data_IF_201727409571
#
_entry.id   IF_201727409571
#
_cell.length_a   1.000
_cell.length_b   1.000
_cell.length_c   1.000
_cell.angle_alpha   90.00
_cell.angle_beta   90.00
_cell.angle_gamma   90.00
#
_symmetry.space_group_name_H-M   'P 1'
#
loop_
_entity.id
_entity.type
_entity.pdbx_description
1 polymer ?
#
# COMPACT_ATOMS: atom_id res chain seq x y z
N UNK A 1 -7.09 24.60 6.84
CA UNK A 1 -6.32 23.90 6.70
C UNK A 1 -4.93 24.10 6.32
N UNK A 2 -4.27 24.23 7.06
CA UNK A 2 -2.52 24.48 7.47
C UNK A 2 -1.47 24.01 6.88
N UNK A 3 -1.85 23.15 5.55
CA UNK A 3 -1.17 22.57 4.88
C UNK A 3 -1.36 23.67 3.36
N UNK A 4 -2.89 23.86 3.32
CA UNK A 4 -3.39 25.00 1.96
C UNK A 4 -2.97 26.68 2.44
N UNK A 5 -3.13 27.00 3.50
CA UNK A 5 -2.96 28.39 4.06
C UNK A 5 -1.74 28.86 3.80
N UNK A 6 -0.61 28.18 2.90
CA UNK A 6 0.15 29.01 2.93
C UNK A 6 1.60 29.54 3.72
N UNK A 7 1.16 29.30 5.17
CA UNK A 7 1.82 29.47 6.36
C UNK A 7 3.40 28.38 6.50
N UNK A 8 4.41 29.22 6.49
CA UNK A 8 5.70 28.49 6.50
C UNK A 8 6.00 28.18 7.90
N UNK A 9 5.72 26.74 8.65
CA UNK A 9 6.13 26.35 9.76
C UNK A 9 7.64 25.77 9.56
N UNK A 10 8.11 26.03 10.61
CA UNK A 10 9.58 25.16 11.00
C UNK A 10 9.73 23.51 10.74
N UNK A 11 10.41 22.79 10.12
CA UNK A 11 10.67 20.84 10.00
C UNK A 11 10.34 20.74 11.33
N UNK A 12 10.81 21.57 12.83
CA UNK A 12 10.60 20.75 14.13
C UNK A 12 8.83 20.74 14.54
N UNK A 13 8.83 22.14 13.96
CA UNK A 13 7.23 22.21 14.58
C UNK A 13 6.41 21.53 13.62
N UNK A 14 6.38 21.32 12.25
CA UNK A 14 5.35 20.61 11.11
C UNK A 14 5.62 18.84 12.38
N UNK A 15 7.06 18.37 12.49
CA UNK A 15 6.71 17.25 12.85
C UNK A 15 6.37 16.94 14.10
N UNK A 16 6.40 17.90 15.56
CA UNK A 16 5.59 18.46 16.39
C UNK A 16 3.52 17.74 16.20
N UNK A 17 3.35 18.92 15.06
CA UNK A 17 2.11 18.95 14.64
C UNK A 17 1.26 17.43 14.21
N UNK A 18 2.31 16.72 13.34
CA UNK A 18 2.72 15.88 12.99
C UNK A 18 2.33 14.60 13.91
N UNK A 19 2.96 14.55 14.86
CA UNK A 19 3.10 13.61 15.76
C UNK A 19 2.04 13.81 16.39
N UNK A 20 1.41 14.97 17.39
CA UNK A 20 -0.01 15.27 18.11
C UNK A 20 -0.99 14.77 17.18
N UNK A 21 -1.28 15.26 16.22
CA UNK A 21 -2.41 14.70 15.07
C UNK A 21 -2.17 13.12 15.14
N UNK A 22 -1.19 12.57 14.77
CA UNK A 22 -0.80 11.02 14.88
C UNK A 22 -1.25 10.14 16.19
N UNK A 23 -1.20 11.18 17.27
CA UNK A 23 -1.63 10.64 18.51
C UNK A 23 -3.20 10.62 18.77
N UNK A 24 -3.74 11.88 18.46
CA UNK A 24 -5.21 12.15 18.58
C UNK A 24 -5.91 11.27 17.47
N UNK A 25 -5.45 10.55 16.70
CA UNK A 25 -6.29 9.77 15.92
C UNK A 25 -6.91 8.59 15.92
N UNK A 26 -6.15 7.99 17.15
CA UNK A 26 -5.97 6.87 17.79
C UNK A 26 -7.97 6.69 17.76
N UNK A 27 -8.20 7.65 18.32
CA UNK A 27 -9.54 7.36 18.89
C UNK A 27 -10.57 7.97 17.86
N UNK A 28 -10.02 9.21 16.19
CA UNK A 28 -10.95 9.31 15.04
C UNK A 28 -9.64 9.72 13.88
N UNK A 29 -10.02 8.95 13.26
CA UNK A 29 -9.48 8.38 11.88
C UNK A 29 -9.19 9.50 11.12
N UNK A 30 -9.55 10.55 11.09
CA UNK A 30 -9.55 11.91 10.16
C UNK A 30 -8.13 12.59 10.77
N UNK A 31 -7.42 12.71 11.73
CA UNK A 31 -6.18 12.65 11.75
C UNK A 31 -5.28 12.06 11.39
N UNK A 32 -5.51 10.46 10.94
CA UNK A 32 -4.27 10.22 10.49
C UNK A 32 -3.90 10.68 8.97
N UNK A 33 -4.37 10.92 7.97
CA UNK A 33 -4.22 11.37 6.41
C UNK A 33 -3.83 12.88 6.77
N UNK A 34 -3.94 13.29 7.78
CA UNK A 34 -3.68 15.14 8.12
C UNK A 34 -1.85 14.85 8.41
N UNK A 35 -1.66 14.15 9.24
CA UNK A 35 -0.38 13.53 10.27
C UNK A 35 0.55 13.67 8.80
N UNK A 36 0.03 13.04 8.41
CA UNK A 36 0.86 11.51 6.78
C UNK A 36 1.35 13.13 6.00
N UNK A 37 0.12 13.91 5.88
CA UNK A 37 0.58 14.95 4.76
C UNK A 37 1.37 16.04 5.61
N UNK A 38 1.16 16.33 6.35
CA UNK A 38 2.02 17.33 7.45
C UNK A 38 3.88 16.49 7.18
N UNK A 39 3.82 15.22 7.20
CA UNK A 39 5.40 14.88 7.59
C UNK A 39 5.62 14.83 6.00
N UNK A 40 4.93 14.01 5.38
CA UNK A 40 5.52 14.29 3.84
C UNK A 40 5.75 15.40 3.01
N UNK A 41 4.88 16.45 3.65
CA UNK A 41 5.23 18.15 3.46
C UNK A 41 6.40 18.63 4.07
N UNK A 42 6.90 18.07 5.06
CA UNK A 42 7.96 18.45 6.29
C UNK A 42 9.51 17.86 5.50
N UNK A 43 8.71 16.24 5.09
CA UNK A 43 10.30 15.75 4.41
C UNK A 43 10.72 15.92 3.06
N UNK A 44 10.34 17.01 1.91
CA UNK A 44 9.90 16.70 0.80
C UNK A 44 11.05 18.60 0.54
N UNK A 45 11.42 18.85 1.92
CA UNK A 45 12.24 19.71 1.66
C UNK A 45 14.11 19.22 1.55
N UNK A 46 14.63 19.68 1.11
CA UNK A 46 16.07 19.47 1.36
C UNK A 46 17.09 19.34 2.46
N UNK A 47 17.76 18.70 3.22
CA UNK A 47 18.62 19.06 4.35
C UNK A 47 17.79 19.21 5.72
N UNK A 48 16.81 18.10 5.83
CA UNK A 48 15.74 17.69 7.09
C UNK A 48 16.70 16.63 7.60
N UNK A 49 16.73 16.80 8.87
CA UNK A 49 17.38 15.62 9.43
C UNK A 49 16.52 13.98 9.72
N UNK A 50 16.80 13.08 8.81
CA UNK A 50 15.63 11.76 9.11
C UNK A 50 16.19 10.75 10.19
N UNK A 51 15.34 10.61 10.78
CA UNK A 51 15.44 9.36 11.98
C UNK A 51 14.63 8.25 11.56
N UNK A 52 14.70 7.13 12.50
CA UNK A 52 13.67 5.89 12.26
C UNK A 52 12.47 6.74 13.08
N UNK A 53 12.44 7.52 13.96
CA UNK A 53 11.07 8.30 14.62
C UNK A 53 10.75 8.95 13.39
N UNK A 54 11.05 9.74 13.33
CA UNK A 54 10.19 10.75 12.14
C UNK A 54 9.89 9.88 10.95
N UNK A 55 10.70 8.67 10.93
CA UNK A 55 10.62 7.91 9.44
C UNK A 55 8.44 7.53 9.46
N UNK A 56 8.67 7.04 10.90
CA UNK A 56 7.07 6.47 11.28
C UNK A 56 6.29 7.27 11.36
N UNK A 57 6.41 8.62 11.00
CA UNK A 57 5.31 9.39 10.58
C UNK A 57 5.16 9.53 8.82
N UNK A 58 5.99 9.10 8.00
CA UNK A 58 5.87 9.07 7.08
C UNK A 58 4.75 7.57 6.57
N UNK A 59 5.52 6.65 7.55
CA UNK A 59 5.19 5.39 7.48
C UNK A 59 4.44 4.94 8.56
N UNK A 60 3.12 5.18 9.12
CA UNK A 60 2.46 4.58 10.54
C UNK A 60 2.11 3.48 10.42
N UNK A 61 1.75 2.72 11.22
CA UNK A 61 0.84 1.44 11.85
C UNK A 61 -0.38 1.75 12.58
N UNK A 62 -1.14 2.77 11.34
CA UNK A 62 -2.93 2.83 11.48
C UNK A 62 -3.15 1.80 11.41
N UNK A 63 -4.64 1.35 12.45
CA UNK A 63 -5.40 0.35 12.02
C UNK A 63 -4.59 -0.97 12.58
N UNK A 64 -3.80 -0.95 13.60
CA UNK A 64 -2.91 -2.25 13.76
C UNK A 64 -3.52 -3.65 13.85
N UNK A 65 -4.42 -3.53 15.15
CA UNK A 65 -5.37 -4.74 15.08
C UNK A 65 -5.76 -5.53 14.18
N UNK A 66 -6.54 -4.62 13.07
CA UNK A 66 -7.24 -5.08 11.91
C UNK A 66 -6.54 -5.77 11.05
N UNK A 67 -5.02 -5.25 10.87
CA UNK A 67 -3.80 -5.58 9.98
C UNK A 67 -3.44 -6.45 10.23
N UNK A 68 -3.00 -6.77 11.57
CA UNK A 68 -2.64 -7.89 11.86
C UNK A 68 -3.52 -9.26 12.05
N UNK A 69 -4.82 -9.45 12.44
CA UNK A 69 -5.85 -10.36 12.12
C UNK A 69 -5.86 -10.25 10.88
N UNK A 70 -5.86 -9.94 10.27
CA UNK A 70 -6.38 -10.37 8.71
C UNK A 70 -5.28 -10.33 7.83
N UNK A 71 -3.97 -9.97 8.05
CA UNK A 71 -2.28 -10.55 7.88
C UNK A 71 -2.27 -12.00 8.17
N UNK A 72 -2.78 -12.06 9.33
CA UNK A 72 -2.57 -14.01 10.20
C UNK A 72 -3.54 -14.51 9.46
N UNK A 73 -4.78 -14.20 9.21
CA UNK A 73 -5.75 -14.86 9.04
C UNK A 73 -5.58 -15.28 7.42
N UNK A 74 -4.86 -14.34 6.20
CA UNK A 74 -4.94 -14.62 4.99
C UNK A 74 -3.19 -14.70 4.73
N UNK A 75 -2.61 -15.17 5.40
CA UNK A 75 -0.99 -15.79 5.31
C UNK A 75 -0.51 -14.28 4.37
N UNK A 76 -0.99 -13.33 4.75
CA UNK A 76 0.07 -12.15 4.32
C UNK A 76 0.94 -11.40 5.60
N UNK A 77 2.03 -11.04 4.89
CA UNK A 77 2.93 -10.25 5.42
C UNK A 77 2.80 -8.65 6.21
N UNK A 78 2.93 -7.85 7.21
CA UNK A 78 2.29 -6.65 7.58
C UNK A 78 3.06 -5.90 6.50
N UNK A 79 3.81 -6.05 6.54
CA UNK A 79 5.07 -5.08 5.23
C UNK A 79 3.92 -4.37 4.21
N UNK A 80 3.73 -5.55 3.71
CA UNK A 80 2.59 -5.57 2.18
C UNK A 80 1.49 -4.68 2.39
N UNK A 81 0.64 -5.17 2.86
CA UNK A 81 -0.35 -4.96 3.61
C UNK A 81 -0.50 -3.09 4.22
N UNK A 82 0.58 -3.04 4.97
CA UNK A 82 1.21 -1.80 5.03
C UNK A 82 1.36 -0.71 4.09
N UNK A 83 2.00 -1.02 2.99
CA UNK A 83 2.64 -0.55 1.86
C UNK A 83 1.49 -0.44 0.87
N UNK A 84 0.36 -1.28 1.11
CA UNK A 84 -1.15 -1.27 0.39
C UNK A 84 -1.50 0.09 0.61
N UNK A 85 -2.29 -0.09 2.00
CA UNK A 85 -2.70 0.85 2.55
C UNK A 85 -2.59 2.27 2.32
N UNK A 86 -1.20 2.40 2.33
CA UNK A 86 -0.36 4.01 2.50
C UNK A 86 -0.11 4.40 0.98
N UNK A 87 -0.11 3.39 0.07
CA UNK A 87 -0.02 3.62 -1.34
C UNK A 87 -2.09 4.45 -1.81
N UNK A 88 -2.36 3.63 -1.51
CA UNK A 88 -3.68 3.50 -2.10
C UNK A 88 -4.55 4.64 -1.39
N UNK A 89 -4.35 4.88 0.08
CA UNK A 89 -5.41 6.23 0.79
C UNK A 89 -5.13 6.77 1.67
N UNK A 90 -3.35 6.44 1.84
CA UNK A 90 -2.77 7.64 3.06
C UNK A 90 -3.89 7.38 4.24
N UNK A 91 -3.43 6.21 4.57
CA UNK A 91 -5.13 5.56 5.64
C UNK A 91 -6.01 6.50 5.74
N UNK A 92 -6.05 7.07 4.75
CA UNK A 92 -7.61 8.05 4.71
C UNK A 92 -8.85 7.06 4.34
N UNK A 93 -9.55 6.79 5.20
CA UNK A 93 -10.38 5.86 5.07
C UNK A 93 -11.97 6.09 4.87
N UNK A 94 -12.25 7.75 4.33
CA UNK A 94 -13.34 7.99 3.61
C UNK A 94 -13.02 8.36 2.18
N UNK A 95 -11.61 8.06 1.90
CA UNK A 95 -11.47 8.61 1.00
C UNK A 95 -12.21 7.91 -0.61
N UNK A 96 -12.70 8.50 -1.45
CA UNK A 96 -13.37 7.76 -2.50
C UNK A 96 -12.62 8.51 -4.08
N UNK A 97 -12.13 7.23 -5.04
CA UNK A 97 -11.19 7.77 -6.40
C UNK A 97 -12.53 8.66 -7.11
N UNK A 98 -12.24 9.30 -8.33
CA UNK A 98 -13.13 9.18 -9.45
C UNK A 98 -13.49 8.45 -10.15
N UNK A 99 -12.91 7.31 -10.59
CA UNK A 99 -13.26 6.00 -10.77
C UNK A 99 -14.26 5.18 -9.90
N UNK A 100 -14.20 5.56 -8.62
CA UNK A 100 -15.46 4.37 -7.70
C UNK A 100 -14.65 3.88 -6.39
N UNK A 101 -13.28 3.93 -6.38
CA UNK A 101 -12.83 3.14 -5.46
C UNK A 101 -12.87 3.87 -4.11
N UNK A 102 -12.78 2.95 -2.89
CA UNK A 102 -13.67 3.29 -1.83
C UNK A 102 -12.30 2.47 -0.72
N UNK A 103 -12.12 3.49 0.14
CA UNK A 103 -11.74 3.48 1.78
C UNK A 103 -10.31 3.14 1.29
N UNK A 104 -9.67 2.50 2.32
CA UNK A 104 -8.17 2.72 3.13
C UNK A 104 -7.63 1.25 2.10
N UNK A 105 -8.31 0.67 0.92
CA UNK A 105 -7.92 -0.04 0.52
C UNK A 105 -7.93 -0.21 -1.06
N UNK A 106 -8.67 1.38 -1.62
CA UNK A 106 -9.16 1.57 -2.62
C UNK A 106 -10.15 0.19 -3.34
N UNK A 107 -11.15 -0.15 -2.56
CA UNK A 107 -11.84 -1.24 -3.52
C UNK A 107 -12.78 -0.79 -4.47
N UNK A 108 -12.81 -1.27 -5.78
CA UNK A 108 -13.77 -1.21 -6.26
C UNK A 108 -15.11 -1.92 -6.50
N UNK A 109 -16.50 -1.30 -6.22
CA UNK A 109 -17.80 -2.03 -5.57
C UNK A 109 -17.71 -3.48 -6.53
N UNK A 110 -17.45 -3.73 -7.51
CA UNK A 110 -17.80 -4.89 -8.14
C UNK A 110 -16.61 -6.11 -7.54
N UNK A 111 -15.14 -5.65 -7.27
CA UNK A 111 -14.07 -6.51 -6.65
C UNK A 111 -14.87 -6.88 -5.14
N UNK A 112 -15.26 -5.57 -4.51
CA UNK A 112 -16.20 -6.30 -2.77
C UNK A 112 -16.71 -7.14 -3.07
N UNK A 113 -18.12 -6.54 -4.55
CA UNK A 113 -19.00 -7.59 -4.01
C UNK A 113 -18.81 -9.09 -4.25
N UNK A 114 -17.52 -9.20 -5.14
CA UNK A 114 -17.19 -10.60 -5.70
C UNK A 114 -16.81 -10.98 -4.66
N UNK A 115 -15.69 -10.20 -3.47
CA UNK A 115 -14.94 -10.74 -2.27
C UNK A 115 -15.79 -10.86 -1.68
N UNK A 116 -17.11 -10.64 -0.94
CA UNK A 116 -18.11 -10.88 -0.04
C UNK A 116 -19.20 -11.85 -0.50
N UNK A 117 -19.26 -12.38 -1.60
CA UNK A 117 -19.36 -13.68 -2.08
C UNK A 117 -18.73 -14.88 -1.31
N UNK A 118 -17.68 -14.79 -2.03
CA UNK A 118 -16.30 -15.93 -1.62
C UNK A 118 -16.34 -16.15 0.02
N UNK A 119 -16.47 -15.09 0.94
CA UNK A 119 -16.31 -14.68 2.17
C UNK A 119 -17.30 -15.06 2.43
N UNK A 120 -18.91 -15.16 2.26
CA UNK A 120 -20.05 -15.55 2.26
C UNK A 120 -20.72 -14.55 3.37
N UNK A 121 -20.03 -12.91 3.28
CA UNK A 121 -20.82 -11.91 4.00
C UNK A 121 -21.83 -10.85 3.19
N UNK A 122 -22.72 -10.95 3.99
CA UNK A 122 -23.90 -10.68 3.23
C UNK A 122 -24.66 -8.89 3.26
N UNK A 123 -23.51 -8.51 4.52
CA UNK A 123 -23.93 -6.88 4.41
C UNK A 123 -22.42 -6.60 5.13
N UNK A 124 -21.99 -5.14 4.06
CA UNK A 124 -20.51 -4.81 3.98
C UNK A 124 -20.66 -3.33 3.99
N UNK A 125 -19.71 -2.59 4.52
CA UNK A 125 -18.99 -1.35 4.23
C UNK A 125 -17.97 -0.97 3.60
N UNK A 126 -17.54 -0.52 2.44
CA UNK A 126 -16.20 -0.23 2.05
C UNK A 126 -15.58 1.34 2.71
N UNK A 127 -16.42 1.95 3.46
CA UNK A 127 -16.02 2.71 4.47
C UNK A 127 -15.88 2.44 5.78
N UNK A 128 -16.24 1.07 6.18
CA UNK A 128 -15.65 0.82 7.57
C UNK A 128 -14.24 0.43 7.37
N UNK A 129 -13.30 0.28 7.94
CA UNK A 129 -12.09 0.38 8.27
C UNK A 129 -11.79 -1.29 7.98
N UNK A 130 -12.43 -1.80 9.28
CA UNK A 130 -11.87 -3.15 9.37
C UNK A 130 -12.62 -3.71 8.06
N UNK A 131 -13.67 -3.73 7.74
CA UNK A 131 -13.72 -4.68 6.30
C UNK A 131 -13.31 -4.47 5.21
N UNK A 132 -13.17 -3.06 5.27
CA UNK A 132 -12.09 -2.58 3.99
C UNK A 132 -10.95 -3.25 4.39
N UNK A 133 -9.89 -3.31 5.08
CA UNK A 133 -8.96 -4.14 5.66
C UNK A 133 -9.24 -5.93 5.70
N UNK A 134 -10.28 -6.27 5.60
CA UNK A 134 -10.18 -7.35 5.79
C UNK A 134 -10.81 -7.91 4.14
N UNK A 135 -11.47 -6.71 2.94
CA UNK A 135 -10.96 -7.58 1.98
C UNK A 135 -9.91 -7.32 1.30
N UNK A 136 -9.62 -5.91 0.94
CA UNK A 136 -8.56 -5.82 0.77
C UNK A 136 -6.93 -6.65 0.72
N UNK A 137 -7.34 -6.88 2.16
CA UNK A 137 -6.13 -8.10 2.65
C UNK A 137 -6.26 -9.40 1.89
N UNK A 138 -7.62 -9.96 1.53
CA UNK A 138 -7.50 -10.84 1.22
C UNK A 138 -8.10 -11.20 -0.63
N UNK A 139 -8.12 -9.65 -1.14
CA UNK A 139 -8.29 -9.93 -2.44
C UNK A 139 -6.93 -9.65 -2.72
N UNK A 140 -5.58 -9.16 -2.15
CA UNK A 140 -3.97 -9.32 -2.60
C UNK A 140 -3.81 -10.63 -2.52
N UNK A 141 -3.78 -11.58 -1.11
CA UNK A 141 -3.70 -12.69 -1.05
C UNK A 141 -4.17 -13.84 -2.24
N UNK A 142 -5.37 -13.18 -2.43
CA UNK A 142 -6.16 -14.22 -3.84
C UNK A 142 -5.24 -13.73 -5.35
N UNK A 143 -4.90 -12.37 -5.18
CA UNK A 143 -4.41 -12.49 -6.03
C UNK A 143 -2.62 -12.97 -6.13
N UNK A 144 -1.93 -13.01 -5.09
CA UNK A 144 -0.81 -14.07 -5.13
C UNK A 144 -0.91 -15.18 -5.21
N UNK A 145 -2.23 -15.66 -4.72
CA UNK A 145 -2.22 -17.18 -4.74
C UNK A 145 -2.43 -17.33 -6.53
N UNK A 146 -3.13 -17.04 -6.97
CA UNK A 146 -3.50 -17.17 -8.34
C UNK A 146 -2.31 -16.45 -9.44
N UNK A 147 -1.33 -16.43 -8.92
CA UNK A 147 -0.05 -15.82 -9.95
C UNK A 147 1.09 -16.78 -9.01
N UNK A 148 1.04 -17.84 -8.98
CA UNK A 148 2.21 -18.88 -8.71
C UNK A 148 2.58 -18.09 -7.28
N UNK A 149 2.65 -17.05 -6.25
CA UNK A 149 3.29 -16.60 -4.77
C UNK A 149 4.00 -14.93 -6.17
N UNK A 150 4.11 -15.24 -6.96
CA UNK A 150 4.87 -13.59 -7.33
C UNK A 150 3.88 -12.79 -7.06
N UNK A 151 4.83 -11.59 -5.73
CA UNK A 151 4.38 -10.91 -5.04
C UNK A 151 4.34 -9.22 -6.04
N UNK A 152 5.30 -9.40 -7.31
CA UNK A 152 5.47 -8.05 -7.87
C UNK A 152 4.30 -8.10 -8.91
N UNK A 153 3.54 -9.16 -9.52
CA UNK A 153 2.57 -9.30 -10.63
C UNK A 153 1.31 -9.04 -9.78
N UNK A 154 1.30 -9.59 -8.41
CA UNK A 154 0.03 -9.60 -7.90
C UNK A 154 0.19 -7.77 -7.37
N UNK A 155 1.15 -6.84 -7.02
CA UNK A 155 0.86 -5.48 -7.00
C UNK A 155 0.49 -4.65 -8.54
N UNK A 156 0.75 -5.23 -9.62
CA UNK A 156 0.47 -5.17 -11.08
C UNK A 156 -1.09 -5.42 -11.17
N UNK A 157 -1.14 -6.41 -10.73
CA UNK A 157 -2.86 -7.18 -10.89
C UNK A 157 -4.11 -6.20 -9.85
N UNK A 158 -3.31 -5.33 -8.86
CA UNK A 158 -4.30 -4.83 -7.95
C UNK A 158 -4.34 -3.42 -8.47
N UNK A 159 -3.66 -2.84 -9.25
CA UNK A 159 -3.93 -1.82 -9.94
C UNK A 159 -4.36 -1.75 -11.27
N UNK A 160 -3.86 -2.52 -12.24
CA UNK A 160 -4.47 -2.93 -13.66
C UNK A 160 -5.32 -4.08 -14.03
N UNK A 161 -5.21 -4.72 -12.55
CA UNK A 161 -6.36 -5.94 -12.64
C UNK A 161 -5.55 -7.41 -13.64
N UNK A 162 -5.57 -8.37 -13.46
CA UNK A 162 -5.03 -9.62 -13.33
C UNK A 162 -4.93 -10.12 -14.43
N UNK A 163 -6.51 -9.84 -15.37
CA UNK A 163 -6.15 -10.72 -17.04
C UNK A 163 -4.87 -9.35 -17.59
N UNK A 164 -4.71 -8.07 -17.58
CA UNK A 164 -3.87 -7.51 -17.74
C UNK A 164 -2.25 -8.09 -17.91
N UNK A 165 -2.31 -7.96 -16.67
CA UNK A 165 -1.11 -8.71 -15.67
C UNK A 165 -0.68 -9.77 -16.14
N UNK A 166 -1.77 -11.03 -16.85
CA UNK A 166 -1.31 -12.21 -16.80
C UNK A 166 -0.99 -12.03 -18.56
N UNK A 167 -1.56 -11.45 -19.35
CA UNK A 167 -0.93 -11.31 -20.90
C UNK A 167 0.25 -10.73 -20.95
N UNK A 168 0.69 -9.37 -19.90
CA UNK A 168 1.97 -9.27 -20.09
C UNK A 168 3.44 -9.92 -19.79
N UNK A 169 2.81 -10.70 -18.76
CA UNK A 169 3.67 -11.51 -18.56
C UNK A 169 4.04 -13.11 -19.94
N UNK A 170 2.87 -13.16 -20.05
CA UNK A 170 2.79 -13.99 -21.24
C UNK A 170 3.48 -13.33 -22.21
N UNK A 171 3.64 -12.28 -23.05
CA UNK A 171 4.11 -11.54 -23.96
C UNK A 171 5.77 -11.69 -23.43
N UNK A 172 5.57 -11.24 -22.21
CA UNK A 172 7.10 -11.15 -21.80
C UNK A 172 8.11 -11.97 -22.17
N UNK A 173 7.56 -13.02 -21.86
CA UNK A 173 8.18 -14.77 -21.72
C UNK A 173 8.78 -14.90 -24.14
N UNK A 174 7.66 -14.46 -24.66
CA UNK A 174 7.71 -14.64 -25.52
C UNK A 174 8.61 -13.72 -26.50
N UNK A 175 8.63 -12.35 -25.96
CA UNK A 175 9.50 -11.59 -26.83
C UNK A 175 11.26 -11.60 -26.61
N UNK A 176 11.40 -12.11 -25.16
CA UNK A 176 12.90 -12.93 -24.87
C UNK A 176 13.40 -14.00 -25.29
N UNK A 177 12.43 -14.60 -26.20
CA UNK A 177 13.08 -16.15 -26.36
C UNK A 177 13.01 -16.74 -25.73
N UNK A 178 12.96 -17.13 -24.28
CA UNK A 178 13.48 -18.03 -23.00
C UNK A 178 12.68 -18.46 -22.67
N UNK A 179 12.94 -19.75 -22.20
CA UNK A 179 12.30 -20.64 -21.39
C UNK A 179 12.35 -20.67 -20.58
N UNK A 180 13.43 -19.76 -19.54
CA UNK A 180 13.45 -19.48 -18.33
C UNK A 180 11.95 -18.11 -18.31
N UNK A 181 11.90 -17.28 -17.37
CA UNK A 181 11.14 -16.60 -16.62
C UNK A 181 11.91 -14.96 -17.25
N UNK A 182 11.58 -13.85 -17.29
CA UNK A 182 12.45 -12.90 -16.96
C UNK A 182 12.48 -12.52 -15.96
N UNK A 183 13.55 -12.44 -15.54
CA UNK A 183 14.10 -11.89 -14.38
C UNK A 183 12.53 -10.76 -13.59
N UNK A 184 12.08 -10.55 -12.55
CA UNK A 184 11.39 -9.92 -12.61
C UNK A 184 11.39 -8.70 -12.08
N UNK A 185 12.51 -7.85 -11.80
CA UNK A 185 13.05 -6.64 -11.95
C UNK A 185 13.22 -5.83 -13.37
N UNK A 186 13.60 -6.59 -14.04
CA UNK A 186 13.51 -6.47 -15.95
C UNK A 186 11.78 -6.75 -16.06
N UNK A 187 11.18 -7.42 -15.53
CA UNK A 187 9.52 -7.43 -15.91
C UNK A 187 8.94 -5.97 -15.44
N UNK A 188 9.09 -5.98 -14.28
CA UNK A 188 8.59 -4.39 -14.15
C UNK A 188 9.12 -3.32 -14.94
N UNK A 189 10.47 -3.20 -15.48
CA UNK A 189 10.55 -2.46 -16.73
C UNK A 189 9.97 -2.28 -17.88
N UNK A 190 8.81 -3.75 -18.40
CA UNK A 190 8.61 -4.37 -19.59
C UNK A 190 6.58 -3.97 -19.30
N UNK A 191 6.30 -3.71 -17.96
CA UNK A 191 4.92 -3.21 -17.94
C UNK A 191 4.34 -2.19 -18.84
N UNK A 192 3.93 -2.06 -19.45
CA UNK A 192 3.60 -1.06 -20.43
C UNK A 192 2.91 0.24 -19.91
N UNK A 193 2.24 0.44 -18.78
CA UNK A 193 1.58 1.14 -18.11
C UNK A 193 2.59 2.06 -16.95
N UNK A 194 3.12 3.15 -17.33
CA UNK A 194 3.82 3.95 -16.47
C UNK A 194 3.32 4.20 -14.87
N UNK A 195 2.00 4.38 -14.96
CA UNK A 195 1.17 4.79 -13.67
C UNK A 195 1.28 3.24 -12.71
N UNK A 196 1.35 2.05 -13.62
CA UNK A 196 1.57 0.48 -13.06
C UNK A 196 2.93 0.89 -12.55
N UNK A 197 3.99 1.08 -13.75
CA UNK A 197 5.32 0.80 -13.41
C UNK A 197 5.19 1.50 -12.06
N UNK A 198 5.09 2.34 -11.78
CA UNK A 198 5.33 3.58 -10.31
C UNK A 198 4.99 3.33 -9.60
N UNK A 199 3.60 2.92 -9.40
CA UNK A 199 2.55 1.92 -8.22
C UNK A 199 3.38 0.64 -7.71
N UNK A 200 4.11 -0.49 -8.42
CA UNK A 200 4.98 -1.45 -8.28
C UNK A 200 6.21 -0.68 -7.52
N UNK A 201 6.55 0.19 -7.82
CA UNK A 201 8.09 1.06 -7.41
C UNK A 201 7.36 1.53 -5.96
N UNK A 202 6.46 2.30 -5.86
CA UNK A 202 5.87 2.19 -4.70
C UNK A 202 5.81 1.78 -3.32
N UNK A 203 5.52 0.34 -3.96
CA UNK A 203 4.72 -0.39 -3.40
C UNK A 203 5.68 -1.17 -2.67
N UNK A 204 6.93 -1.59 -3.43
CA UNK A 204 8.57 -2.50 -3.13
C UNK A 204 9.16 -1.55 -2.02
N UNK A 205 9.28 -0.06 -2.17
CA UNK A 205 9.80 0.96 -1.30
C UNK A 205 9.19 1.04 -0.06
N UNK A 206 7.75 1.49 0.04
CA UNK A 206 6.92 1.46 1.34
C UNK A 206 7.12 0.19 1.91
N UNK A 207 7.01 -1.14 1.22
CA UNK A 207 6.91 -2.33 2.17
C UNK A 207 8.66 -2.83 3.29
N UNK A 208 9.32 -2.31 1.95
CA UNK A 208 10.97 -2.45 2.19
C UNK A 208 11.06 -1.55 3.68
N UNK A 209 10.55 -0.34 4.00
CA UNK A 209 10.61 0.41 4.67
C UNK A 209 10.05 0.11 5.98
N UNK A 210 8.85 -0.27 5.96
CA UNK A 210 7.64 -0.65 7.35
C UNK A 210 8.41 -1.97 6.95
N UNK A 211 9.12 -3.33 6.70
CA UNK A 211 10.09 -4.23 6.99
C UNK A 211 10.75 -3.78 8.13
N UNK A 212 11.97 -2.65 7.48
CA UNK A 212 12.96 -1.99 8.05
C UNK A 212 13.05 -1.35 9.25
N UNK A 213 11.36 -0.66 9.41
CA UNK A 213 11.13 0.42 10.16
C UNK A 213 10.25 -0.57 11.84
N UNK A 214 9.80 -1.74 11.02
CA UNK A 214 8.84 -2.42 12.12
C UNK A 214 9.19 -3.78 12.63
N UNK A 215 9.95 -4.78 11.82
CA UNK A 215 9.66 -5.55 11.97
C UNK A 215 11.31 -6.34 11.73
N UNK A 216 12.54 -5.25 12.02
CA UNK A 216 14.14 -5.20 11.87
C UNK A 216 14.42 -6.25 10.57
N UNK A 217 13.77 -6.23 9.67
CA UNK A 217 14.03 -6.99 8.17
C UNK A 217 15.03 -5.99 7.11
N UNK A 218 16.55 -6.54 6.90
CA UNK A 218 16.57 -5.71 5.90
C UNK A 218 15.96 -4.94 4.54
N UNK A 219 16.07 -4.25 4.69
CA UNK A 219 16.18 -3.71 3.11
C UNK A 219 15.62 -4.64 1.83
N UNK A 220 16.65 -5.42 1.67
CA UNK A 220 17.29 -6.25 0.26
C UNK A 220 16.33 -7.31 0.60
N UNK A 221 16.17 -8.13 2.01
CA UNK A 221 14.94 -9.08 2.28
C UNK A 221 13.91 -9.04 1.92
N UNK A 222 13.38 -8.06 2.74
CA UNK A 222 12.03 -7.75 1.35
C UNK A 222 11.45 -7.59 0.05
N UNK A 223 12.68 -7.13 -0.37
CA UNK A 223 12.92 -6.77 -1.66
C UNK A 223 12.69 -8.08 -2.41
N UNK A 224 13.68 -8.68 -2.27
CA UNK A 224 14.21 -10.29 -2.41
C UNK A 224 12.33 -11.16 -2.34
N UNK A 225 12.20 -10.67 -1.49
CA UNK A 225 10.79 -11.89 -1.06
C UNK A 225 9.62 -11.13 -2.00
N UNK A 226 9.73 -9.80 -3.09
CA UNK A 226 8.58 -9.57 -3.78
C UNK A 226 9.17 -9.58 -4.79
N UNK A 227 10.26 -9.61 -5.19
CA UNK A 227 10.80 -9.75 -6.73
C UNK A 227 11.27 -11.12 -7.08
N UNK A 228 11.56 -11.96 -6.16
CA UNK A 228 11.70 -13.66 -6.17
C UNK A 228 10.44 -14.48 -6.57
#
# INVERSE_FOLDING_TARGET
NIVSSGVKISFDTAIKLATFLNVCGKDKNEYYPQSLRIAAKAFSKTDVPVTKESLKLLYPRNYSSFVKKYCEEYEISEEIMYALIRTESFFDADIKSSAGAIGLTQLMIPTASDIARKLRVKEYSLENPEQNIQFGTYYISELIHRLDGNVLAAFFSYNAGITRVRRWLKTSKIEFNNTQSLPIDLFLETVPYEETRGYGRKLIGAASLYGWLYYDKPIYEVVSSIVE
#
